data_IF_371228931779
#
_entry.id   IF_371228931779
#
_cell.length_a   1.000
_cell.length_b   1.000
_cell.length_c   1.000
_cell.angle_alpha   90.00
_cell.angle_beta   90.00
_cell.angle_gamma   90.00
#
_symmetry.space_group_name_H-M   'P 1'
#
loop_
_entity.id
_entity.type
_entity.pdbx_description
1 polymer ?
#
# COMPACT_ATOMS: atom_id res chain seq x y z
N UNK A 1 -37.55 1.83 20.22
CA UNK A 1 -37.02 0.34 18.74
C UNK A 1 -35.87 1.31 18.60
N UNK A 2 -34.49 0.82 18.63
CA UNK A 2 -32.96 1.51 18.51
C UNK A 2 -33.20 0.82 16.97
N UNK A 3 -32.56 2.29 16.15
CA UNK A 3 -32.38 1.54 14.77
C UNK A 3 -30.65 0.98 14.91
N UNK A 4 -30.85 -0.30 14.45
CA UNK A 4 -29.37 -0.61 13.92
C UNK A 4 -29.42 -0.43 12.55
N UNK A 5 -28.02 0.28 12.36
CA UNK A 5 -27.02 1.18 11.26
C UNK A 5 -26.36 -0.08 11.16
N UNK A 6 -26.63 -0.57 9.80
CA UNK A 6 -25.89 -1.76 8.59
C UNK A 6 -24.85 -0.94 8.50
N UNK A 7 -23.67 -1.44 9.12
CA UNK A 7 -22.26 -1.08 8.42
C UNK A 7 -22.10 -1.96 7.32
N UNK A 8 -22.56 -1.63 6.23
CA UNK A 8 -21.84 -2.70 5.24
C UNK A 8 -20.35 -2.56 5.07
N UNK A 9 -19.46 -2.94 5.48
CA UNK A 9 -17.68 -2.90 5.51
C UNK A 9 -17.78 -3.44 3.83
N UNK A 10 -17.42 -3.06 2.77
CA UNK A 10 -16.56 -3.68 1.75
C UNK A 10 -16.51 -2.61 0.21
N UNK A 11 -15.41 -2.52 0.73
CA UNK A 11 -14.53 -1.93 -0.66
C UNK A 11 -13.21 -2.45 -0.60
N UNK A 12 -12.48 -3.54 -0.74
CA UNK A 12 -11.71 -4.12 -1.52
C UNK A 12 -11.78 -3.46 -2.89
N UNK A 13 -10.45 -2.40 -2.91
CA UNK A 13 -9.95 -2.46 -4.28
C UNK A 13 -9.65 -3.28 -5.24
N UNK A 14 -10.29 -3.74 -6.30
CA UNK A 14 -9.57 -4.82 -7.36
C UNK A 14 -8.45 -4.60 -7.48
N UNK A 15 -6.96 -5.39 -7.23
CA UNK A 15 -5.88 -4.95 -7.82
C UNK A 15 -5.79 -5.35 -8.86
N UNK A 16 -5.57 -4.62 -10.41
CA UNK A 16 -5.27 -5.51 -11.11
C UNK A 16 -3.86 -6.55 -11.41
N UNK A 17 -4.25 -7.61 -11.90
CA UNK A 17 -3.59 -8.83 -11.88
C UNK A 17 -2.47 -8.58 -12.97
N UNK A 18 -1.26 -8.71 -12.43
CA UNK A 18 -0.06 -8.61 -13.35
C UNK A 18 0.28 -9.18 -13.85
N UNK A 19 -0.50 -9.03 -15.36
CA UNK A 19 0.14 -9.83 -16.46
C UNK A 19 0.32 -9.11 -17.62
N UNK A 20 1.29 -7.77 -17.49
CA UNK A 20 1.64 -7.30 -18.91
C UNK A 20 3.75 -6.65 -18.38
N UNK A 21 4.35 -7.73 -18.89
CA UNK A 21 5.40 -7.46 -18.62
C UNK A 21 6.40 -8.66 -19.50
N UNK A 22 5.76 -8.05 -20.65
CA UNK A 22 6.84 -8.30 -22.00
C UNK A 22 6.33 -8.06 -23.25
N UNK A 23 7.03 -6.30 -23.03
CA UNK A 23 7.46 -5.95 -24.02
C UNK A 23 7.52 -4.44 -24.04
N UNK A 24 8.99 -4.27 -23.84
CA UNK A 24 9.62 -3.04 -23.53
C UNK A 24 10.96 -3.20 -24.00
N UNK A 25 11.48 -3.70 -24.99
CA UNK A 25 12.59 -3.28 -25.57
C UNK A 25 12.70 -2.85 -26.88
N UNK A 26 12.64 -1.22 -26.79
CA UNK A 26 13.32 -0.11 -27.64
C UNK A 26 13.41 0.82 -26.84
N UNK A 27 14.78 1.71 -26.77
CA UNK A 27 14.79 3.03 -26.73
C UNK A 27 14.35 4.20 -25.64
N UNK A 28 15.20 4.26 -24.55
CA UNK A 28 15.83 5.75 -24.18
C UNK A 28 17.40 5.57 -23.59
N UNK A 29 18.34 5.71 -24.51
CA UNK A 29 19.54 6.52 -24.60
C UNK A 29 18.74 8.15 -24.70
N UNK A 30 18.97 8.51 -23.33
CA UNK A 30 19.40 9.71 -23.07
C UNK A 30 19.54 9.36 -22.06
N UNK A 31 21.57 10.30 -21.65
CA UNK A 31 22.42 10.40 -20.57
C UNK A 31 22.02 11.86 -20.14
N UNK A 32 20.95 12.17 -19.85
CA UNK A 32 20.72 13.35 -19.92
C UNK A 32 21.68 13.91 -18.02
N UNK A 33 23.03 14.27 -18.61
CA UNK A 33 23.46 15.03 -17.50
C UNK A 33 22.74 16.40 -16.92
N UNK A 34 22.96 16.23 -15.86
CA UNK A 34 22.01 17.71 -14.95
C UNK A 34 22.75 18.71 -15.21
N UNK A 35 22.52 19.69 -16.10
CA UNK A 35 23.04 20.94 -16.30
C UNK A 35 22.55 21.37 -15.38
N UNK A 36 23.23 22.35 -14.08
CA UNK A 36 22.78 23.20 -13.32
C UNK A 36 22.29 24.22 -14.28
N UNK A 37 21.01 24.72 -14.06
CA UNK A 37 20.35 25.50 -14.22
C UNK A 37 20.80 26.49 -12.93
N UNK A 38 21.81 27.61 -13.19
CA UNK A 38 22.39 29.03 -12.35
C UNK A 38 21.02 29.43 -13.16
N UNK A 39 20.85 29.99 -11.69
CA UNK A 39 19.45 31.03 -11.77
C UNK A 39 20.08 32.48 -12.80
N UNK A 40 19.86 32.89 -13.98
CA UNK A 40 19.61 34.16 -14.82
C UNK A 40 18.74 35.08 -13.68
N UNK A 41 19.51 35.85 -12.88
CA UNK A 41 19.13 36.95 -12.55
C UNK A 41 20.21 38.20 -12.12
N UNK A 42 20.56 39.36 -12.46
CA UNK A 42 21.21 39.85 -12.16
C UNK A 42 22.71 40.31 -12.96
N UNK A 43 23.02 39.88 -13.86
CA UNK A 43 24.43 40.65 -14.24
C UNK A 43 24.07 41.35 -15.19
N UNK A 44 24.37 42.92 -14.74
CA UNK A 44 24.13 44.54 -15.89
C UNK A 44 25.22 44.49 -16.72
N UNK A 45 24.74 44.15 -18.25
CA UNK A 45 25.79 44.07 -19.67
C UNK A 45 26.17 45.57 -19.13
N UNK A 46 28.08 45.05 -19.08
CA UNK A 46 28.93 45.98 -19.43
C UNK A 46 28.95 46.67 -20.99
N UNK A 47 29.12 47.65 -21.49
CA UNK A 47 29.26 47.98 -22.79
C UNK A 47 29.95 47.16 -23.83
N UNK A 48 29.78 46.79 -24.80
CA UNK A 48 30.68 46.66 -25.65
C UNK A 48 32.12 46.74 -26.37
N UNK A 49 33.10 46.78 -26.18
CA UNK A 49 33.76 48.08 -27.07
C UNK A 49 34.57 47.15 -27.74
N UNK A 50 34.81 47.69 -29.37
CA UNK A 50 34.86 46.54 -30.24
C UNK A 50 36.29 45.81 -30.59
N UNK A 51 35.92 44.58 -29.54
CA UNK A 51 37.75 44.03 -30.38
C UNK A 51 37.87 43.72 -31.38
N UNK A 52 38.49 44.42 -31.84
CA UNK A 52 39.47 44.18 -32.85
C UNK A 52 40.62 42.91 -32.80
N UNK A 53 40.36 42.26 -34.72
CA UNK A 53 40.83 41.23 -34.84
C UNK A 53 41.25 40.10 -33.83
N UNK A 54 40.58 38.97 -33.96
CA UNK A 54 40.56 37.84 -33.57
C UNK A 54 41.26 36.98 -34.68
N UNK A 55 42.19 37.33 -35.20
CA UNK A 55 43.23 36.61 -35.76
C UNK A 55 43.47 34.91 -35.22
N UNK A 56 43.18 34.04 -35.81
CA UNK A 56 42.95 32.34 -35.83
C UNK A 56 44.25 32.38 -35.45
N UNK A 57 44.36 32.07 -34.54
CA UNK A 57 45.74 31.13 -33.61
C UNK A 57 45.16 29.67 -33.39
N UNK A 58 45.19 29.55 -34.57
CA UNK A 58 44.94 27.35 -34.96
C UNK A 58 45.89 27.04 -32.78
N UNK A 59 45.63 26.83 -32.23
CA UNK A 59 45.96 25.79 -31.16
C UNK A 59 47.54 25.07 -32.18
N UNK A 60 48.59 25.38 -31.51
CA UNK A 60 49.93 24.64 -31.39
C UNK A 60 49.42 23.48 -30.81
N UNK A 61 49.49 22.14 -31.76
CA UNK A 61 49.48 20.92 -31.17
C UNK A 61 50.70 20.65 -31.04
N UNK A 62 50.97 21.09 -29.85
CA UNK A 62 52.40 20.46 -28.89
C UNK A 62 52.27 18.60 -29.00
N UNK A 63 53.17 17.96 -30.18
CA UNK A 63 53.36 17.13 -30.68
C UNK A 63 54.86 16.33 -29.84
N UNK A 64 54.95 16.92 -28.61
CA UNK A 64 56.05 16.36 -28.12
C UNK A 64 55.73 15.24 -27.39
N UNK A 65 56.73 14.22 -27.63
CA UNK A 65 56.23 12.60 -27.63
C UNK A 65 56.58 12.12 -25.90
N UNK A 66 57.07 12.87 -25.33
CA UNK A 66 56.76 12.73 -23.80
C UNK A 66 55.73 12.70 -23.39
N UNK A 67 55.15 14.16 -23.99
CA UNK A 67 53.36 14.87 -23.72
C UNK A 67 52.80 13.42 -23.68
N UNK A 68 52.76 12.70 -24.90
CA UNK A 68 51.49 11.90 -25.37
C UNK A 68 51.54 10.71 -24.80
N UNK A 69 53.24 10.39 -24.34
CA UNK A 69 53.45 9.17 -23.84
C UNK A 69 52.80 9.12 -22.02
N UNK A 70 52.49 10.30 -21.43
CA UNK A 70 52.38 10.39 -20.03
C UNK A 70 51.03 10.37 -20.31
N UNK A 71 50.23 11.03 -21.34
CA UNK A 71 48.53 11.22 -21.85
C UNK A 71 48.08 9.29 -21.61
N UNK A 72 48.95 8.70 -22.44
CA UNK A 72 48.76 7.65 -22.76
C UNK A 72 48.94 6.74 -21.65
N UNK A 73 49.37 6.97 -20.63
CA UNK A 73 49.75 6.06 -19.37
C UNK A 73 48.38 6.75 -18.28
N UNK A 74 48.07 7.88 -18.46
CA UNK A 74 46.76 8.32 -18.03
C UNK A 74 45.48 8.12 -18.18
N UNK A 75 45.18 7.79 -20.04
CA UNK A 75 44.44 7.08 -20.26
C UNK A 75 44.04 5.22 -20.23
N UNK A 76 45.52 4.60 -20.13
CA UNK A 76 45.61 3.18 -19.40
C UNK A 76 45.05 2.77 -18.64
N UNK A 77 45.33 3.85 -17.46
CA UNK A 77 44.89 3.92 -15.75
C UNK A 77 43.46 4.04 -15.74
N UNK A 78 42.89 5.17 -16.46
CA UNK A 78 41.41 5.49 -16.43
C UNK A 78 40.74 4.51 -17.07
N UNK A 79 41.03 3.77 -18.06
CA UNK A 79 40.64 2.56 -18.66
C UNK A 79 40.54 1.00 -17.81
N UNK A 80 41.47 0.98 -17.04
CA UNK A 80 41.55 -0.04 -15.91
C UNK A 80 40.47 0.33 -14.84
N UNK A 81 40.71 1.50 -14.44
CA UNK A 81 39.97 1.73 -13.00
C UNK A 81 38.38 1.84 -13.59
N UNK A 82 38.17 1.72 -15.07
CA UNK A 82 36.49 1.61 -15.33
C UNK A 82 36.39 0.24 -15.67
N UNK A 83 37.67 -0.57 -16.28
CA UNK A 83 36.94 -1.96 -16.22
C UNK A 83 36.77 -2.50 -14.53
N UNK A 84 37.26 -1.91 -13.57
CA UNK A 84 37.07 -2.33 -12.49
C UNK A 84 35.88 -2.02 -11.96
N UNK A 85 35.54 -0.50 -12.30
CA UNK A 85 34.21 -0.02 -12.24
C UNK A 85 32.97 -1.02 -12.82
N UNK A 86 33.24 -1.25 -13.77
CA UNK A 86 32.25 -2.03 -15.00
C UNK A 86 32.51 -3.87 -14.19
N UNK A 87 33.22 -3.75 -13.89
CA UNK A 87 32.97 -5.59 -12.87
C UNK A 87 32.46 -5.60 -11.91
N UNK A 88 32.30 -4.50 -10.72
CA UNK A 88 31.68 -4.17 -9.47
C UNK A 88 30.24 -4.16 -9.99
N UNK A 89 29.75 -3.05 -10.77
CA UNK A 89 28.48 -3.46 -11.28
C UNK A 89 27.72 -4.39 -11.86
N UNK A 90 28.75 -5.35 -13.29
CA UNK A 90 28.17 -6.63 -13.01
C UNK A 90 27.67 -7.37 -12.24
N UNK A 91 28.93 -7.44 -10.73
CA UNK A 91 28.38 -8.86 -9.61
C UNK A 91 27.05 -7.81 -8.91
N UNK A 92 27.11 -6.72 -8.54
CA UNK A 92 25.41 -6.07 -8.24
C UNK A 92 24.29 -6.27 -9.35
N UNK A 93 24.23 -6.13 -10.56
CA UNK A 93 23.71 -7.10 -11.18
C UNK A 93 22.85 -8.52 -10.74
N UNK A 94 24.04 -9.10 -10.87
CA UNK A 94 23.43 -10.68 -10.27
C UNK A 94 23.26 -10.89 -8.86
N UNK A 95 23.78 -9.98 -8.59
CA UNK A 95 22.93 -10.05 -6.60
C UNK A 95 21.99 -9.89 -6.65
N UNK A 96 21.36 -8.43 -7.58
CA UNK A 96 20.03 -7.99 -7.69
C UNK A 96 18.94 -9.21 -8.73
N UNK A 97 19.70 -10.02 -9.40
CA UNK A 97 19.07 -11.00 -9.85
C UNK A 97 18.65 -11.94 -9.28
N UNK A 98 19.25 -12.47 -8.76
CA UNK A 98 19.04 -13.32 -7.24
C UNK A 98 17.64 -12.96 -5.96
N UNK A 99 17.99 -11.59 -5.87
CA UNK A 99 17.07 -10.68 -4.99
C UNK A 99 15.66 -11.41 -5.77
N UNK A 100 15.66 -11.04 -7.05
CA UNK A 100 14.12 -11.05 -8.06
C UNK A 100 13.29 -11.94 -8.16
N UNK A 101 14.45 -12.94 -7.83
CA UNK A 101 13.96 -14.27 -7.90
C UNK A 101 13.36 -14.99 -6.22
N UNK A 102 13.92 -15.02 -5.76
CA UNK A 102 13.48 -15.24 -4.61
C UNK A 102 11.99 -14.67 -4.08
N UNK A 103 11.98 -13.41 -4.41
CA UNK A 103 11.04 -12.33 -4.28
C UNK A 103 9.46 -13.20 -5.27
N UNK A 104 9.97 -13.36 -6.67
CA UNK A 104 9.07 -14.30 -7.24
C UNK A 104 8.57 -15.35 -6.58
N UNK A 105 9.79 -16.33 -6.12
CA UNK A 105 8.96 -17.73 -5.37
C UNK A 105 8.29 -17.08 -4.05
N UNK A 106 8.33 -16.20 -3.09
CA UNK A 106 7.60 -15.60 -2.43
C UNK A 106 6.09 -15.15 -2.83
N UNK A 107 6.18 -14.44 -3.75
CA UNK A 107 4.84 -13.81 -4.74
C UNK A 107 4.28 -15.45 -4.92
N UNK A 108 4.51 -16.27 -5.45
CA UNK A 108 4.22 -17.44 -6.23
C UNK A 108 3.06 -17.93 -4.76
N UNK A 109 4.40 -18.14 -3.70
CA UNK A 109 3.50 -18.95 -2.48
C UNK A 109 2.20 -18.12 -2.16
N UNK A 110 2.41 -16.76 -1.97
CA UNK A 110 1.35 -15.83 -1.11
C UNK A 110 -0.16 -16.12 -2.15
N UNK A 111 0.25 -16.36 -3.64
CA UNK A 111 -0.83 -16.61 -4.75
C UNK A 111 -1.61 -17.58 -3.98
N UNK A 112 -0.92 -18.99 -4.20
CA UNK A 112 -1.33 -20.04 -3.99
C UNK A 112 -1.83 -20.53 -2.63
N UNK A 113 -1.69 -19.89 -1.49
CA UNK A 113 -2.35 -19.11 -0.30
C UNK A 113 -3.44 -18.55 0.07
N UNK A 114 -3.57 -17.62 -1.34
CA UNK A 114 -4.88 -17.05 -1.24
C UNK A 114 -5.91 -17.93 -1.99
N UNK A 115 -5.31 -18.54 -3.27
CA UNK A 115 -5.81 -19.51 -3.91
C UNK A 115 -6.93 -20.52 -3.00
N UNK A 116 -5.75 -20.94 -2.30
CA UNK A 116 -6.39 -21.98 -1.36
C UNK A 116 -7.28 -21.38 0.00
N UNK A 117 -7.17 -20.12 0.35
CA UNK A 117 -8.36 -19.78 1.09
C UNK A 117 -9.51 -19.43 0.77
N UNK A 118 -9.84 -18.75 -0.90
CA UNK A 118 -10.99 -19.02 -1.45
C UNK A 118 -12.12 -19.66 -1.46
N UNK A 119 -12.35 -20.79 -1.61
CA UNK A 119 -13.23 -22.05 -1.00
C UNK A 119 -13.67 -21.46 0.19
N UNK A 120 -12.93 -21.81 1.48
CA UNK A 120 -13.22 -21.21 2.66
C UNK A 120 -13.71 -19.62 2.56
N UNK A 121 -13.59 -18.65 2.20
CA UNK A 121 -14.10 -17.41 2.24
C UNK A 121 -15.64 -17.48 1.68
N UNK A 122 -15.69 -18.15 0.56
CA UNK A 122 -16.97 -18.46 -0.41
C UNK A 122 -17.88 -19.38 0.77
N UNK A 123 -17.73 -20.49 1.24
CA UNK A 123 -18.47 -21.22 2.25
C UNK A 123 -18.69 -20.31 3.37
N UNK A 124 -17.72 -19.70 3.97
CA UNK A 124 -18.40 -18.88 5.39
C UNK A 124 -19.35 -17.77 4.46
N UNK A 125 -19.01 -17.17 3.41
CA UNK A 125 -20.13 -16.15 2.57
C UNK A 125 -21.21 -16.63 2.77
N UNK A 126 -21.66 -17.64 1.89
CA UNK A 126 -22.47 -18.69 2.10
C UNK A 126 -23.37 -19.13 2.93
N UNK A 127 -22.55 -18.86 4.27
CA UNK A 127 -23.22 -19.79 5.30
C UNK A 127 -23.62 -18.49 5.99
N UNK A 128 -22.93 -17.40 5.93
CA UNK A 128 -23.22 -15.84 6.97
C UNK A 128 -24.95 -15.39 5.64
N UNK A 129 -25.23 -15.66 4.83
CA UNK A 129 -26.18 -15.35 3.86
C UNK A 129 -27.81 -16.30 4.28
N UNK A 130 -27.27 -17.82 4.33
CA UNK A 130 -27.49 -18.41 4.97
C UNK A 130 -28.85 -18.23 6.14
N UNK A 131 -27.82 -18.14 7.29
CA UNK A 131 -27.93 -17.47 8.35
C UNK A 131 -28.95 -15.70 8.65
N UNK A 132 -28.49 -15.21 7.89
CA UNK A 132 -29.28 -13.70 7.15
C UNK A 132 -30.99 -13.90 6.68
N UNK A 133 -30.78 -14.93 6.14
CA UNK A 133 -32.12 -14.85 5.44
C UNK A 133 -33.16 -15.99 5.97
N UNK A 134 -32.74 -16.49 6.80
CA UNK A 134 -33.54 -17.51 8.04
C UNK A 134 -34.07 -16.33 9.11
N UNK A 135 -33.16 -15.39 9.34
CA UNK A 135 -33.67 -14.20 10.08
C UNK A 135 -34.15 -12.77 9.52
N UNK A 136 -34.20 -13.05 8.50
CA UNK A 136 -35.35 -11.55 7.71
C UNK A 136 -36.18 -12.12 7.12
N UNK A 137 -37.38 -10.61 7.50
CA UNK A 137 -38.63 -10.80 6.89
C UNK A 137 -38.50 -10.75 5.54
N UNK A 138 -39.54 -11.40 4.63
CA UNK A 138 -39.75 -11.44 3.25
C UNK A 138 -39.47 -10.01 2.90
N UNK A 139 -40.45 -8.88 3.54
CA UNK A 139 -40.15 -7.51 3.08
C UNK A 139 -38.46 -7.02 2.71
N UNK A 140 -37.91 -7.68 4.44
CA UNK A 140 -36.35 -7.02 4.54
C UNK A 140 -35.85 -7.74 3.06
N UNK A 141 -35.70 -8.97 3.32
CA UNK A 141 -35.01 -9.19 1.46
C UNK A 141 -35.72 -8.86 0.38
N UNK A 142 -36.47 -8.81 0.35
CA UNK A 142 -37.16 -8.10 -0.93
C UNK A 142 -36.25 -6.50 -1.08
N UNK A 143 -36.35 -5.72 -0.03
CA UNK A 143 -35.08 -4.79 0.03
C UNK A 143 -33.93 -4.55 0.01
N UNK A 144 -33.51 -5.70 0.55
CA UNK A 144 -31.68 -6.03 0.28
C UNK A 144 -31.92 -6.08 -1.16
N UNK A 145 -32.71 -7.03 -1.89
CA UNK A 145 -31.87 -7.36 -3.00
C UNK A 145 -32.34 -6.58 -4.05
N UNK A 146 -33.12 -4.96 -3.99
CA UNK A 146 -33.46 -4.30 -4.70
C UNK A 146 -31.79 -3.33 -4.32
N UNK A 147 -31.94 -2.97 -3.62
CA UNK A 147 -30.48 -2.20 -3.40
C UNK A 147 -29.14 -2.87 -3.44
N UNK A 148 -28.65 -4.93 -3.63
CA UNK A 148 -28.20 -5.07 -4.21
C UNK A 148 -28.25 -5.22 -5.77
N UNK A 149 -29.39 -4.64 -6.07
CA UNK A 149 -29.21 -4.54 -8.02
C UNK A 149 -29.10 -3.26 -8.40
N UNK A 150 -29.32 -2.47 -7.28
CA UNK A 150 -29.16 -0.87 -7.33
C UNK A 150 -27.64 -0.24 -7.76
N UNK A 151 -26.94 -0.89 -6.73
CA UNK A 151 -25.81 -1.18 -6.53
C UNK A 151 -24.74 -1.85 -7.55
N UNK A 152 -25.06 -2.95 -7.98
CA UNK A 152 -24.28 -3.64 -9.21
C UNK A 152 -25.04 -2.97 -10.04
N UNK A 153 -26.01 -2.34 -10.58
CA UNK A 153 -26.20 -1.55 -12.08
C UNK A 153 -25.19 -0.39 -11.94
N UNK A 154 -25.09 0.39 -10.45
CA UNK A 154 -23.97 1.29 -10.18
C UNK A 154 -22.98 1.13 -10.36
N UNK A 155 -22.60 0.12 -9.84
CA UNK A 155 -20.93 -0.83 -10.22
C UNK A 155 -20.87 -0.85 -12.31
N UNK A 156 -21.93 -1.24 -12.54
CA UNK A 156 -21.51 -1.21 -14.05
C UNK A 156 -21.45 0.18 -14.53
N UNK A 157 -22.38 0.72 -14.58
CA UNK A 157 -22.54 2.09 -14.92
C UNK A 157 -21.44 2.98 -14.42
N UNK A 158 -20.77 2.90 -13.78
CA UNK A 158 -19.57 4.05 -13.05
C UNK A 158 -18.08 2.79 -13.31
N UNK A 159 -18.39 1.88 -14.17
CA UNK A 159 -17.26 0.40 -14.51
C UNK A 159 -15.78 1.52 -14.81
N UNK A 160 -15.30 1.20 -13.69
CA UNK A 160 -13.67 1.94 -14.02
C UNK A 160 -13.52 2.09 -15.69
N UNK A 161 -13.78 3.41 -15.71
CA UNK A 161 -12.84 3.99 -16.99
C UNK A 161 -11.80 3.62 -16.65
N UNK A 162 -11.13 2.64 -17.13
CA UNK A 162 -9.56 2.25 -16.88
C UNK A 162 -9.19 2.82 -18.37
N UNK A 163 -8.67 4.17 -18.17
CA UNK A 163 -7.85 4.67 -19.45
C UNK A 163 -6.96 3.80 -19.85
N UNK A 164 -7.05 2.54 -20.49
CA UNK A 164 -6.38 1.83 -21.29
C UNK A 164 -6.30 2.57 -22.60
N UNK A 165 -5.62 4.11 -22.42
CA UNK A 165 -5.15 4.37 -23.81
C UNK A 165 -4.13 3.14 -24.29
N UNK A 166 -5.01 2.48 -25.19
CA UNK A 166 -4.12 2.51 -26.61
C UNK A 166 -5.43 1.69 -27.44
N UNK A 167 -5.08 2.41 -28.89
CA UNK A 167 -6.47 2.28 -29.92
C UNK A 167 -6.30 0.83 -30.51
N UNK A 168 -6.67 -0.27 -29.84
CA UNK A 168 -6.39 -1.58 -30.34
C UNK A 168 -8.48 -1.71 -30.51
N UNK A 169 -8.74 -2.07 -31.87
CA UNK A 169 -10.06 -2.21 -32.19
C UNK A 169 -10.55 -3.82 -31.37
N UNK A 170 -11.13 -3.47 -29.76
CA UNK A 170 -11.24 -4.88 -29.61
C UNK A 170 -12.71 -4.72 -29.66
N UNK A 171 -13.45 -5.50 -30.60
CA UNK A 171 -14.97 -6.03 -30.85
C UNK A 171 -15.08 -6.21 -29.06
N UNK A 172 -15.95 -6.02 -28.20
CA UNK A 172 -16.72 -6.46 -27.85
C UNK A 172 -17.56 -6.00 -26.75
N UNK A 173 -19.15 -6.42 -26.82
CA UNK A 173 -20.06 -6.31 -25.43
C UNK A 173 -19.97 -7.82 -24.80
N UNK A 174 -18.74 -8.24 -24.42
CA UNK A 174 -19.43 -8.88 -22.95
C UNK A 174 -19.96 -9.47 -21.90
N UNK A 175 -20.67 -8.04 -21.26
CA UNK A 175 -21.31 -8.49 -20.05
C UNK A 175 -22.69 -8.97 -20.80
N UNK A 176 -22.76 -9.34 -21.42
CA UNK A 176 -24.50 -10.25 -21.67
C UNK A 176 -24.48 -11.79 -21.98
N UNK A 177 -22.90 -11.99 -22.75
CA UNK A 177 -22.58 -13.35 -22.37
C UNK A 177 -21.85 -13.87 -20.94
N UNK A 178 -21.20 -13.20 -20.49
CA UNK A 178 -20.74 -13.15 -18.91
C UNK A 178 -22.39 -13.66 -18.44
N UNK A 179 -23.56 -12.68 -18.16
CA UNK A 179 -24.25 -12.60 -17.19
C UNK A 179 -25.64 -14.11 -17.83
N UNK A 180 -25.36 -14.55 -19.03
CA UNK A 180 -26.19 -15.51 -19.68
C UNK A 180 -25.38 -16.56 -18.98
N UNK A 181 -24.27 -16.61 -19.09
CA UNK A 181 -23.11 -18.49 -18.64
C UNK A 181 -23.11 -18.39 -16.86
N UNK A 182 -23.54 -17.37 -15.92
CA UNK A 182 -23.41 -17.09 -14.86
C UNK A 182 -24.75 -17.34 -14.79
N UNK A 183 -26.14 -17.43 -15.58
CA UNK A 183 -27.84 -17.66 -14.82
C UNK A 183 -27.53 -18.97 -15.06
N UNK A 184 -27.33 -19.63 -16.41
CA UNK A 184 -27.05 -20.90 -16.90
C UNK A 184 -26.54 -22.03 -15.48
N UNK A 185 -25.04 -20.89 -15.36
CA UNK A 185 -24.18 -22.01 -14.03
C UNK A 185 -25.25 -22.04 -12.75
N UNK A 186 -26.21 -20.85 -12.52
CA UNK A 186 -26.99 -20.69 -11.73
C UNK A 186 -28.14 -21.88 -11.82
N UNK A 187 -28.66 -21.86 -12.58
CA UNK A 187 -29.51 -22.85 -12.79
C UNK A 187 -29.34 -24.42 -12.81
N UNK A 188 -28.17 -24.95 -13.25
CA UNK A 188 -27.54 -26.03 -12.61
C UNK A 188 -27.30 -26.52 -11.37
N UNK A 189 -26.80 -25.47 -10.82
CA UNK A 189 -26.57 -25.64 -8.93
C UNK A 189 -27.49 -25.87 -8.59
N UNK A 190 -29.07 -24.79 -8.49
CA UNK A 190 -30.27 -24.95 -8.25
C UNK A 190 -30.66 -26.68 -8.62
N UNK A 191 -30.58 -27.31 -9.86
CA UNK A 191 -31.33 -28.21 -10.23
C UNK A 191 -30.77 -29.27 -9.67
N UNK A 192 -29.35 -29.53 -9.15
CA UNK A 192 -28.27 -30.71 -8.21
C UNK A 192 -28.58 -30.36 -6.32
N UNK A 193 -28.88 -29.16 -6.38
CA UNK A 193 -29.43 -29.06 -4.65
C UNK A 193 -30.78 -29.54 -4.89
N UNK A 194 -31.50 -29.31 -5.69
CA UNK A 194 -33.37 -30.07 -5.93
C UNK A 194 -32.99 -31.34 -5.66
N UNK A 195 -31.89 -32.18 -6.36
CA UNK A 195 -31.66 -33.66 -6.48
C UNK A 195 -31.12 -33.93 -5.80
N UNK A 196 -30.29 -33.54 -4.49
CA UNK A 196 -29.94 -33.96 -3.25
C UNK A 196 -31.15 -33.78 -2.16
N UNK A 197 -31.62 -32.48 -2.06
CA UNK A 197 -32.91 -32.55 -1.26
C UNK A 197 -33.62 -33.70 -1.63
N UNK A 198 -34.32 -34.06 -2.59
CA UNK A 198 -34.65 -35.08 -2.72
C UNK A 198 -34.41 -36.73 -2.59
N UNK A 199 -33.16 -36.77 -2.31
CA UNK A 199 -32.24 -37.70 -2.17
C UNK A 199 -32.24 -37.66 -0.46
N UNK A 200 -32.47 -36.55 -0.22
CA UNK A 200 -31.87 -36.61 1.38
C UNK A 200 -33.30 -36.95 2.27
N UNK A 201 -34.45 -37.06 1.61
CA UNK A 201 -36.13 -36.87 1.71
C UNK A 201 -36.42 -37.97 1.80
N UNK A 202 -35.90 -38.93 0.60
CA UNK A 202 -36.29 -40.41 0.54
C UNK A 202 -35.58 -41.31 1.28
N UNK A 203 -34.14 -40.50 1.70
CA UNK A 203 -33.50 -41.34 2.80
C UNK A 203 -33.64 -41.74 4.19
N UNK A 204 -34.15 -39.85 4.26
CA UNK A 204 -34.91 -39.88 5.70
C UNK A 204 -36.57 -40.64 5.81
N UNK A 205 -37.42 -41.03 4.35
CA UNK A 205 -38.55 -41.98 4.45
C UNK A 205 -37.85 -43.42 5.27
N UNK A 206 -36.33 -43.32 4.57
CA UNK A 206 -36.36 -44.70 4.83
C UNK A 206 -35.62 -45.27 6.15
N UNK A 207 -35.48 -44.56 6.95
CA UNK A 207 -34.92 -44.48 8.29
C UNK A 207 -35.66 -44.02 9.11
N UNK A 208 -37.17 -43.58 9.22
CA UNK A 208 -37.97 -43.51 10.19
C UNK A 208 -38.87 -45.19 10.29
N UNK A 209 -38.91 -45.70 8.98
CA UNK A 209 -38.98 -47.04 9.44
C UNK A 209 -38.13 -48.08 10.39
N UNK A 210 -36.65 -47.81 10.37
CA UNK A 210 -35.69 -48.10 11.69
C UNK A 210 -36.15 -47.51 12.76
N UNK A 211 -36.21 -46.68 13.04
CA UNK A 211 -36.51 -45.79 14.24
C UNK A 211 -37.77 -46.39 14.84
N UNK A 212 -38.62 -46.71 14.02
CA UNK A 212 -40.10 -47.82 15.00
C UNK A 212 -39.14 -48.93 15.79
N UNK A 213 -38.49 -49.63 15.22
CA UNK A 213 -38.25 -50.79 15.86
C UNK A 213 -37.04 -50.29 17.23
N UNK A 214 -36.72 -49.29 17.38
CA UNK A 214 -35.79 -48.90 18.59
C UNK A 214 -36.66 -47.62 19.78
N UNK A 215 -37.98 -47.65 19.31
CA UNK A 215 -38.33 -46.58 20.18
C UNK A 215 -39.01 -47.56 21.70
N UNK A 216 -38.62 -49.34 21.84
CA UNK A 216 -38.79 -50.61 22.51
C UNK A 216 -38.20 -50.40 23.80
N UNK A 217 -37.33 -48.97 24.30
CA UNK A 217 -36.49 -48.89 25.67
C UNK A 217 -37.09 -47.61 26.45
N UNK A 218 -37.19 -48.08 27.72
CA UNK A 218 -37.45 -46.64 28.82
C UNK A 218 -36.27 -46.19 29.35
N UNK A 219 -36.42 -45.11 29.25
CA UNK A 219 -35.89 -43.80 30.46
C UNK A 219 -34.56 -44.05 31.27
N UNK A 220 -33.95 -43.49 30.88
CA UNK A 220 -32.69 -42.52 31.65
C UNK A 220 -32.67 -41.47 31.74
N UNK A 221 -32.95 -40.30 33.30
CA UNK A 221 -32.48 -38.87 33.28
C UNK A 221 -31.46 -38.40 33.16
N UNK A 222 -30.98 -37.67 32.95
CA UNK A 222 -29.96 -37.04 33.58
C UNK A 222 -29.89 -35.09 33.78
N UNK A 223 -30.00 -34.46 34.92
CA UNK A 223 -30.17 -33.02 35.11
C UNK A 223 -29.32 -32.44 34.30
N UNK A 224 -29.65 -30.94 34.41
CA UNK A 224 -29.45 -29.67 33.77
C UNK A 224 -28.05 -29.37 34.56
N UNK A 225 -27.32 -28.40 34.64
CA UNK A 225 -26.39 -27.81 34.92
C UNK A 225 -25.64 -26.49 34.18
N UNK A 226 -26.66 -25.72 35.11
CA UNK A 226 -26.05 -23.67 34.72
C UNK A 226 -24.62 -23.30 35.28
N UNK A 227 -24.03 -22.39 34.97
CA UNK A 227 -23.45 -21.51 35.59
C UNK A 227 -22.32 -20.73 34.08
N UNK A 228 -21.52 -19.33 34.59
CA UNK A 228 -21.69 -18.23 35.43
C UNK A 228 -21.48 -17.35 34.61
N UNK A 229 -21.57 -16.02 34.70
CA UNK A 229 -21.40 -14.44 34.08
C UNK A 229 -20.07 -13.83 35.38
N UNK A 230 -19.27 -13.49 34.37
CA UNK A 230 -18.32 -12.54 34.79
C UNK A 230 -17.61 -11.31 34.30
N UNK A 231 -18.00 -10.20 34.90
CA UNK A 231 -17.90 -8.74 34.53
C UNK A 231 -16.53 -7.82 34.56
N UNK A 232 -15.79 -7.70 34.07
CA UNK A 232 -14.61 -6.51 34.50
C UNK A 232 -14.61 -5.76 34.10
N UNK A 233 -14.79 -4.14 34.62
CA UNK A 233 -15.00 -2.99 34.13
C UNK A 233 -13.18 -2.46 34.54
N UNK A 234 -12.58 -1.70 34.02
CA UNK A 234 -11.41 -0.65 34.55
C UNK A 234 -11.23 0.87 33.44
N UNK A 235 -11.44 1.50 33.94
CA UNK A 235 -10.94 2.81 33.01
C UNK A 235 -9.51 3.43 33.67
N UNK A 236 -8.92 3.90 32.71
CA UNK A 236 -7.73 4.18 33.27
C UNK A 236 -7.47 6.05 32.77
N UNK A 237 -7.82 7.15 32.65
CA UNK A 237 -7.66 8.28 32.82
C UNK A 237 -6.01 8.40 33.43
N UNK A 238 -5.19 9.70 31.90
CA UNK A 238 -3.84 10.03 32.57
C UNK A 238 -4.11 11.56 31.72
N UNK A 239 -3.45 12.45 32.42
CA UNK A 239 -3.59 13.84 32.65
C UNK A 239 -2.48 14.49 31.39
N UNK A 240 -3.08 15.75 30.89
CA UNK A 240 -1.99 16.40 29.52
C UNK A 240 -1.60 17.22 31.08
N UNK A 241 0.10 17.68 30.50
CA UNK A 241 0.52 18.71 30.46
C UNK A 241 1.13 19.04 29.59
N UNK A 242 0.59 20.45 29.08
CA UNK A 242 0.87 21.13 27.93
C UNK A 242 2.35 22.01 28.79
N UNK A 243 3.26 21.96 27.98
CA UNK A 243 4.51 22.41 28.09
C UNK A 243 4.59 23.30 27.07
N UNK A 244 4.29 24.92 27.55
CA UNK A 244 4.18 26.11 26.56
C UNK A 244 5.61 26.67 26.50
N UNK A 245 6.55 26.36 24.99
CA UNK A 245 7.35 27.13 25.23
C UNK A 245 7.62 28.62 24.26
N UNK A 246 8.01 29.53 24.85
CA UNK A 246 7.63 31.08 23.98
C UNK A 246 9.01 31.17 23.36
N UNK A 247 8.57 32.23 22.29
CA UNK A 247 8.86 33.39 21.31
C UNK A 247 9.32 31.85 19.60
N UNK A 248 8.34 32.24 18.58
CA UNK A 248 8.59 32.65 17.69
C UNK A 248 7.69 33.35 16.57
N UNK A 249 8.36 34.46 16.17
CA UNK A 249 7.35 35.68 15.51
C UNK A 249 6.14 35.37 15.19
N UNK A 250 5.06 35.51 15.51
CA UNK A 250 3.71 36.14 14.43
C UNK A 250 3.63 37.12 13.34
N UNK A 251 3.62 36.21 12.57
CA UNK A 251 3.12 36.98 10.55
C UNK A 251 2.50 35.72 10.08
N UNK A 252 1.24 36.31 9.49
CA UNK A 252 -0.02 35.06 9.06
C UNK A 252 0.20 34.58 7.50
N UNK A 253 0.57 33.25 7.60
CA UNK A 253 0.34 32.94 6.51
C UNK A 253 0.42 31.15 7.11
N UNK A 254 -0.69 30.43 7.18
CA UNK A 254 -1.03 28.88 7.37
C UNK A 254 0.26 28.18 7.99
N UNK A 255 0.50 28.67 9.47
CA UNK A 255 1.83 27.48 9.88
C UNK A 255 1.71 25.94 9.59
N UNK A 256 2.66 25.59 8.30
CA UNK A 256 2.74 24.05 8.18
C UNK A 256 2.58 23.51 9.34
N UNK A 257 2.37 22.54 9.86
CA UNK A 257 2.43 21.63 10.84
C UNK A 257 3.88 21.00 10.97
N UNK A 258 4.69 21.27 11.59
CA UNK A 258 5.82 20.46 11.29
C UNK A 258 5.58 18.88 11.70
N UNK A 259 6.28 18.26 10.90
CA UNK A 259 6.30 16.60 10.81
C UNK A 259 7.31 15.81 11.07
N UNK A 260 7.78 15.55 11.99
CA UNK A 260 9.27 15.22 12.30
C UNK A 260 9.23 14.03 12.04
N UNK A 261 10.77 13.04 11.10
CA UNK A 261 10.76 11.92 10.83
C UNK A 261 11.09 11.17 12.05
N UNK A 262 10.57 9.67 11.80
CA UNK A 262 11.45 8.43 12.65
C UNK A 262 12.23 8.55 13.94
N UNK A 263 13.41 9.16 12.63
CA UNK A 263 15.14 9.12 13.29
C UNK A 263 15.01 10.52 13.99
N UNK A 264 14.78 11.97 13.61
CA UNK A 264 14.72 13.07 14.13
C UNK A 264 13.94 13.06 15.05
N UNK A 265 12.88 12.45 15.65
CA UNK A 265 12.07 12.28 16.74
C UNK A 265 12.83 11.33 17.53
N UNK A 266 13.43 10.05 17.27
CA UNK A 266 14.31 9.46 17.74
C UNK A 266 15.39 9.95 18.74
N UNK A 267 16.39 10.63 17.94
CA UNK A 267 16.97 11.04 18.15
C UNK A 267 17.59 12.87 19.30
N UNK A 268 15.94 13.30 19.06
CA UNK A 268 16.01 14.15 19.18
C UNK A 268 16.31 15.37 18.48
N UNK A 269 16.48 15.59 17.21
CA UNK A 269 16.84 16.33 16.18
C UNK A 269 16.07 17.23 15.58
N UNK A 270 16.12 18.08 14.96
CA UNK A 270 15.46 19.50 14.40
C UNK A 270 15.34 18.75 13.11
N UNK A 271 14.23 18.16 12.51
CA UNK A 271 13.60 18.11 11.23
C UNK A 271 13.43 19.04 10.38
N UNK A 272 13.73 19.68 9.43
CA UNK A 272 13.32 20.79 8.62
C UNK A 272 12.27 20.23 7.44
N UNK A 273 11.21 19.29 7.02
CA UNK A 273 10.72 18.61 6.62
C UNK A 273 10.47 18.69 5.70
N UNK A 274 12.07 18.56 4.90
CA UNK A 274 12.24 17.74 3.64
C UNK A 274 12.08 16.77 3.08
N UNK A 275 11.83 16.35 2.13
CA UNK A 275 11.81 14.60 1.55
C UNK A 275 12.86 14.75 0.74
N UNK A 276 14.18 13.72 0.82
CA UNK A 276 14.44 13.87 2.45
C UNK A 276 14.63 14.66 3.43
N UNK A 277 14.84 14.89 4.40
CA UNK A 277 15.31 15.60 5.57
C UNK A 277 16.59 15.71 5.70
N UNK A 278 17.09 17.05 5.56
CA UNK A 278 18.67 17.37 5.25
C UNK A 278 19.73 16.74 6.73
N UNK A 279 19.12 16.12 7.64
CA UNK A 279 19.75 15.85 8.74
C UNK A 279 19.64 14.18 8.56
N UNK A 280 19.00 13.38 8.11
CA UNK A 280 18.78 11.76 7.02
C UNK A 280 20.09 12.20 6.10
N UNK A 281 19.69 13.01 5.20
CA UNK A 281 20.57 13.00 4.00
C UNK A 281 22.08 13.21 4.64
N UNK A 282 22.40 13.90 5.47
CA UNK A 282 23.62 14.08 6.11
C UNK A 282 24.31 12.80 6.68
N UNK A 283 23.15 11.59 7.34
CA UNK A 283 23.62 11.01 8.31
C UNK A 283 23.55 9.29 7.60
N UNK A 284 23.37 9.84 5.81
CA UNK A 284 22.90 8.66 4.91
C UNK A 284 22.11 7.58 5.39
N UNK A 285 20.49 7.99 6.29
CA UNK A 285 19.46 7.27 6.32
C UNK A 285 18.20 7.69 6.01
N UNK A 286 17.26 6.42 5.68
CA UNK A 286 16.13 6.45 4.92
C UNK A 286 15.22 7.31 5.97
N UNK A 287 14.57 8.79 5.36
CA UNK A 287 13.76 9.85 5.79
C UNK A 287 12.47 9.18 5.88
N UNK A 288 12.06 8.39 7.06
CA UNK A 288 10.46 7.76 7.07
C UNK A 288 9.94 8.52 8.22
N UNK A 289 8.69 8.69 8.06
CA UNK A 289 8.12 9.40 9.15
C UNK A 289 6.61 8.30 9.49
N UNK A 290 6.24 8.80 10.30
CA UNK A 290 5.67 7.76 10.83
C UNK A 290 4.08 8.10 10.60
N UNK A 291 2.81 7.26 10.39
CA UNK A 291 1.72 7.75 9.74
C UNK A 291 0.82 7.95 11.52
N UNK A 292 -0.03 9.27 11.69
CA UNK A 292 -1.31 8.82 12.21
C UNK A 292 -2.13 7.81 12.28
N UNK A 293 -2.36 6.81 13.42
CA UNK A 293 -3.03 6.14 13.78
C UNK A 293 -4.56 6.32 13.87
N UNK A 294 -3.95 7.51 14.68
CA UNK A 294 -5.53 8.16 15.27
C UNK A 294 -6.18 9.28 13.94
N UNK A 295 -5.43 9.50 13.32
CA UNK A 295 -6.24 10.46 12.15
C UNK A 295 -6.72 9.46 10.72
N UNK A 296 -6.45 8.06 10.60
CA UNK A 296 -7.05 7.31 9.96
C UNK A 296 -8.40 6.96 10.32
N UNK A 297 -8.49 6.96 11.77
CA UNK A 297 -10.34 6.40 12.45
C UNK A 297 -10.58 8.01 12.80
N UNK A 298 -10.29 9.17 12.40
CA UNK A 298 -10.75 10.25 12.34
C UNK A 298 -11.00 10.82 13.88
N UNK A 299 -10.54 9.86 14.84
CA UNK A 299 -9.92 10.69 16.28
C UNK A 299 -9.16 11.43 16.28
N UNK A 300 -7.97 11.88 16.10
CA UNK A 300 -7.27 12.31 15.83
C UNK A 300 -7.63 14.03 15.91
N UNK A 301 -7.62 14.61 17.06
CA UNK A 301 -7.91 16.23 17.90
C UNK A 301 -6.60 16.89 17.45
N UNK A 302 -5.25 16.57 17.74
CA UNK A 302 -4.27 17.52 17.84
C UNK A 302 -4.00 18.53 16.67
N UNK A 303 -4.05 19.46 16.83
CA UNK A 303 -3.84 20.34 15.51
C UNK A 303 -2.80 20.88 15.56
N UNK A 304 -1.29 20.40 15.88
CA UNK A 304 -0.04 19.99 15.75
C UNK A 304 0.41 18.54 15.75
N UNK A 305 -0.15 17.70 15.36
CA UNK A 305 0.54 16.21 15.28
C UNK A 305 1.23 16.35 14.52
N UNK A 306 2.55 15.88 15.41
CA UNK A 306 3.94 15.30 15.20
C UNK A 306 4.00 14.04 14.45
N UNK A 307 2.70 13.59 14.15
CA UNK A 307 2.82 12.09 12.88
C UNK A 307 2.06 12.95 11.70
N UNK A 308 2.50 12.22 10.73
CA UNK A 308 1.69 12.79 9.27
C UNK A 308 0.37 12.35 8.77
N UNK A 309 -0.42 12.77 8.65
CA UNK A 309 -2.27 13.10 8.08
C UNK A 309 -1.76 12.92 6.10
N UNK A 310 -2.90 12.04 5.67
CA UNK A 310 -3.12 12.18 4.37
C UNK A 310 -3.02 13.45 4.20
N UNK A 311 -3.47 14.71 4.63
CA UNK A 311 -3.31 16.24 3.73
C UNK A 311 -2.29 16.84 4.21
N UNK A 312 -1.23 15.81 4.96
CA UNK A 312 -0.11 16.92 4.93
C UNK A 312 0.59 16.83 3.27
N UNK A 313 0.28 16.02 2.69
CA UNK A 313 0.72 15.61 0.85
C UNK A 313 1.56 14.70 0.88
N UNK A 314 1.85 14.07 -0.84
CA UNK A 314 2.55 13.41 -1.09
C UNK A 314 3.72 13.34 -1.01
N UNK A 315 4.40 13.07 -0.84
CA UNK A 315 5.78 13.06 -1.12
C UNK A 315 6.81 12.76 -0.17
N UNK A 316 5.98 11.47 1.17
CA UNK A 316 7.32 11.51 2.13
C UNK A 316 6.49 9.80 1.77
N UNK A 317 8.39 8.92 2.27
CA UNK A 317 7.79 7.43 2.72
C UNK A 317 7.13 7.41 3.67
N UNK A 318 6.32 6.95 4.09
CA UNK A 318 5.61 6.77 5.15
C UNK A 318 5.62 5.16 5.84
N UNK A 319 5.52 5.08 7.19
CA UNK A 319 5.86 3.91 7.78
C UNK A 319 4.48 3.67 8.77
N UNK A 320 3.63 2.45 8.71
CA UNK A 320 3.15 2.19 9.53
C UNK A 320 3.40 1.46 10.73
N UNK A 321 3.79 2.46 11.98
CA UNK A 321 4.75 2.01 13.36
C UNK A 321 4.05 2.81 13.96
N UNK A 322 4.03 1.42 15.14
CA UNK A 322 3.63 1.74 16.39
C UNK A 322 3.69 3.12 17.06
N UNK A 323 3.63 2.39 18.73
CA UNK A 323 4.44 3.55 19.34
C UNK A 323 5.92 3.86 19.15
N UNK A 324 6.34 5.24 18.53
CA UNK A 324 7.41 5.56 18.18
C UNK A 324 7.92 5.76 19.41
N UNK A 325 8.58 5.30 20.41
CA UNK A 325 9.17 5.85 21.69
C UNK A 325 10.30 6.50 21.49
N UNK A 326 10.63 7.30 22.34
CA UNK A 326 11.44 8.42 22.38
C UNK A 326 12.87 7.21 23.06
N UNK A 327 13.89 7.91 22.27
CA UNK A 327 14.67 6.88 22.93
C UNK A 327 15.30 7.70 24.34
N UNK A 328 15.41 7.13 25.35
CA UNK A 328 15.65 7.31 26.28
C UNK A 328 17.54 7.42 27.02
N UNK A 329 17.88 7.52 26.12
CA UNK A 329 19.41 7.33 25.90
C UNK A 329 20.00 8.44 26.13
N UNK A 330 19.90 9.57 26.24
CA UNK A 330 20.53 11.24 26.47
C UNK A 330 20.39 11.44 27.33
N UNK A 331 21.78 11.45 28.24
CA UNK A 331 21.83 12.37 29.35
C UNK A 331 20.67 12.30 30.97
N UNK A 332 21.21 11.44 31.77
CA UNK A 332 21.24 11.50 33.30
C UNK A 332 22.40 12.45 33.13
N UNK A 333 21.81 13.57 32.71
CA UNK A 333 23.16 15.07 33.60
C UNK A 333 23.90 13.96 34.85
N UNK A 334 24.93 14.10 35.49
CA UNK A 334 25.43 13.91 36.76
C UNK A 334 24.56 15.79 37.37
N UNK A 335 23.97 14.42 38.51
CA UNK A 335 23.67 15.91 39.32
C UNK A 335 25.07 16.27 39.86
N UNK A 336 25.17 17.43 39.89
CA UNK A 336 26.29 18.46 40.95
C UNK A 336 25.60 18.23 41.74
N UNK A 337 26.36 18.06 43.29
CA UNK A 337 25.95 18.41 44.71
C UNK A 337 26.67 19.49 45.09
#
# INVERSE_FOLDING_TARGET
MPYYRLLVFNSLHAFPSGEALHHLQRGTSTNSRRIRHQSRDNLSVPESKPHTDRRNMAPKLDNDPVSLRAKLKVAEKNLKDAEEEIKELNSEIELLGEVNLDRKVEIDSLKKSLEAAEPTRVALTETIFDLLMDKMSKEDIKKVAREVEEKVQLGLLLGDRVDSGDGGELEEPIPRIVLETTLLKRDARVKQAKKVDDERRKAAANHNDDLKQLQQKPDISVAAGENSTNVVRLMRKRNADAIESPDTPRGSKGSRRVITCIQCYKQNLTCDNASPCKSCVHAERKCTRAACTHWETGKCIRPNCSRWHVEDGEGYVIQRVGKVFKSQNQQKKPRTN
#
